data_IF_457241034200
#
_entry.id   IF_457241034200
#
_cell.length_a   1.000
_cell.length_b   1.000
_cell.length_c   1.000
_cell.angle_alpha   90.00
_cell.angle_beta   90.00
_cell.angle_gamma   90.00
#
_symmetry.space_group_name_H-M   'P 1'
#
loop_
_entity.id
_entity.type
_entity.pdbx_description
1 polymer ?
#
# COMPACT_ATOMS: atom_id res chain seq x y z
N UNK A 1 18.94 12.42 -6.28
CA UNK A 1 18.03 13.47 -5.78
C UNK A 1 17.53 13.19 -4.11
N UNK A 2 17.73 14.50 -3.84
CA UNK A 2 17.54 14.19 -1.58
C UNK A 2 16.15 14.31 -1.52
N UNK A 3 15.86 12.99 -1.29
CA UNK A 3 13.79 13.17 -0.62
C UNK A 3 13.47 13.19 0.58
N UNK A 4 14.61 14.31 1.10
CA UNK A 4 14.21 15.12 2.60
C UNK A 4 12.54 15.53 2.65
N UNK A 5 12.18 14.30 3.75
CA UNK A 5 10.78 14.28 4.12
C UNK A 5 9.49 13.75 3.72
N UNK A 6 10.45 13.00 2.82
CA UNK A 6 9.58 11.68 2.08
C UNK A 6 9.67 10.39 2.62
N UNK A 7 8.59 9.62 2.69
CA UNK A 7 8.51 8.12 3.22
C UNK A 7 7.61 7.15 1.92
N UNK A 8 8.03 5.86 2.24
CA UNK A 8 6.98 5.05 1.18
C UNK A 8 6.59 4.21 2.71
N UNK A 9 4.82 3.60 2.29
CA UNK A 9 4.11 2.90 2.72
C UNK A 9 4.90 1.65 2.71
N UNK A 10 5.17 0.77 3.41
CA UNK A 10 5.58 -1.00 3.46
C UNK A 10 4.29 -1.61 3.93
N UNK A 11 4.37 -2.91 3.86
CA UNK A 11 3.56 -3.85 4.21
C UNK A 11 4.18 -4.70 5.64
N UNK A 12 3.24 -5.15 6.28
CA UNK A 12 3.81 -5.63 7.73
C UNK A 12 5.13 -6.44 7.51
N UNK A 13 5.59 -7.50 6.29
CA UNK A 13 6.50 -8.55 5.74
C UNK A 13 7.61 -7.43 6.27
N UNK A 14 7.51 -6.27 5.79
CA UNK A 14 8.51 -5.45 6.04
C UNK A 14 9.35 -4.96 6.88
N UNK A 15 10.51 -4.50 7.33
CA UNK A 15 11.55 -3.92 8.31
C UNK A 15 10.73 -2.62 8.46
N UNK A 16 10.68 -1.82 9.25
CA UNK A 16 11.22 -0.71 9.48
C UNK A 16 12.50 -0.05 9.07
N UNK A 17 12.54 0.45 7.91
CA UNK A 17 13.80 0.81 7.28
C UNK A 17 14.01 2.39 6.92
N UNK A 18 15.21 2.81 6.47
CA UNK A 18 14.91 4.39 6.44
C UNK A 18 14.18 4.31 5.49
N UNK A 19 13.05 5.52 5.44
CA UNK A 19 12.14 5.69 4.38
C UNK A 19 11.45 5.09 4.52
N UNK A 20 11.28 3.96 5.14
CA UNK A 20 9.55 2.79 5.08
C UNK A 20 9.41 3.39 6.37
N UNK A 21 7.81 3.25 6.07
CA UNK A 21 6.95 3.24 7.11
C UNK A 21 5.99 1.95 7.33
N UNK A 22 5.66 1.72 8.44
CA UNK A 22 4.62 -0.09 8.32
C UNK A 22 3.33 0.45 9.29
N UNK A 23 2.15 -0.53 9.18
CA UNK A 23 1.47 -0.02 9.92
C UNK A 23 2.13 -0.61 11.71
N UNK A 24 1.25 -0.29 12.50
CA UNK A 24 1.67 -0.42 13.77
C UNK A 24 0.88 -1.69 13.99
N UNK A 25 1.64 -2.75 14.66
CA UNK A 25 1.66 -4.01 15.01
C UNK A 25 0.84 -4.47 15.72
N UNK A 26 -0.19 -5.72 15.73
CA UNK A 26 -1.11 -5.63 16.80
C UNK A 26 -2.41 -4.65 17.14
N UNK A 27 -2.87 -3.41 16.77
CA UNK A 27 -3.27 -2.58 16.53
C UNK A 27 -4.84 -3.29 15.53
N UNK A 28 -5.29 -3.60 15.82
CA UNK A 28 -6.64 -4.05 14.95
C UNK A 28 -7.22 -2.85 13.91
N UNK A 29 -7.42 -3.42 12.85
CA UNK A 29 -7.94 -2.42 12.08
C UNK A 29 -9.01 -3.29 10.90
N UNK A 30 -10.05 -3.13 10.68
CA UNK A 30 -11.09 -3.45 10.34
C UNK A 30 -12.09 -2.34 9.18
N UNK A 31 -11.57 -2.19 8.18
CA UNK A 31 -12.28 -1.50 7.11
C UNK A 31 -14.19 -1.36 7.44
N UNK A 32 -14.35 -1.95 7.39
CA UNK A 32 -15.61 -2.37 7.55
C UNK A 32 -16.58 -1.91 8.94
N UNK A 33 -15.66 -2.17 9.73
CA UNK A 33 -16.11 -1.71 11.81
C UNK A 33 -16.26 -0.51 11.57
N UNK A 34 -15.16 0.30 10.88
CA UNK A 34 -14.93 1.97 10.73
C UNK A 34 -15.92 3.11 9.94
N UNK A 35 -16.70 2.29 9.13
CA UNK A 35 -17.91 2.68 8.39
C UNK A 35 -18.80 2.96 9.64
N UNK A 36 -19.22 2.44 10.51
CA UNK A 36 -19.87 2.66 11.87
C UNK A 36 -19.54 3.42 12.89
N UNK A 37 -18.43 3.12 13.58
CA UNK A 37 -18.28 4.00 14.57
C UNK A 37 -16.51 4.99 14.62
N UNK A 38 -16.09 5.15 13.35
CA UNK A 38 -14.51 5.89 13.28
C UNK A 38 -13.66 5.42 14.21
N UNK A 39 -12.58 5.83 14.10
CA UNK A 39 -11.44 5.04 14.36
C UNK A 39 -11.24 6.04 16.13
N UNK A 40 -10.96 4.60 16.91
CA UNK A 40 -10.70 5.09 18.53
C UNK A 40 -9.67 6.05 19.08
N UNK A 41 -8.66 5.91 18.50
CA UNK A 41 -7.48 6.48 18.54
C UNK A 41 -6.43 6.71 17.23
N UNK A 42 -5.36 7.34 17.70
CA UNK A 42 -4.47 7.70 16.61
C UNK A 42 -3.82 6.80 16.23
N UNK A 43 -3.35 5.77 16.71
CA UNK A 43 -2.79 4.24 15.81
C UNK A 43 -3.83 3.65 14.86
N UNK A 44 -5.50 3.12 15.60
CA UNK A 44 -6.81 2.95 14.83
C UNK A 44 -6.65 3.82 13.51
N UNK A 45 -6.63 5.12 13.55
CA UNK A 45 -6.53 6.29 12.72
C UNK A 45 -5.74 5.76 11.50
N UNK A 46 -4.31 6.14 12.26
CA UNK A 46 -3.23 5.56 11.28
C UNK A 46 -3.18 4.24 10.12
N UNK A 47 -3.36 3.58 10.75
CA UNK A 47 -3.65 2.05 10.31
C UNK A 47 -4.71 2.18 9.32
N UNK A 48 -6.13 2.55 9.72
CA UNK A 48 -6.61 3.13 8.74
C UNK A 48 -6.83 3.53 7.18
N UNK A 49 -5.51 4.65 7.57
CA UNK A 49 -5.48 5.26 6.07
C UNK A 49 -4.14 4.42 5.74
N UNK A 50 -3.21 3.91 6.27
CA UNK A 50 -2.55 2.62 4.99
C UNK A 50 -3.21 1.66 5.10
N UNK A 51 -3.96 1.10 5.39
CA UNK A 51 -4.58 0.05 4.60
C UNK A 51 -5.45 0.56 3.75
N UNK A 52 -5.78 1.81 3.40
CA UNK A 52 -7.36 2.42 2.60
C UNK A 52 -5.49 2.77 1.65
N UNK A 53 -4.59 3.60 1.93
CA UNK A 53 -3.50 3.28 0.79
C UNK A 53 -3.27 2.50 0.30
N UNK A 54 -2.82 1.10 1.27
CA UNK A 54 -2.37 -0.08 0.47
C UNK A 54 -3.41 -0.35 -0.71
N UNK A 55 -4.78 -0.45 -0.54
CA UNK A 55 -5.30 -1.00 -1.41
C UNK A 55 -5.77 -0.22 -2.54
N UNK A 56 -5.81 1.22 -2.21
CA UNK A 56 -5.18 1.74 -3.81
C UNK A 56 -4.53 1.33 -4.47
N UNK A 57 -3.11 0.95 -4.21
CA UNK A 57 -1.49 0.35 -4.56
C UNK A 57 -1.80 -0.91 -5.18
N UNK A 58 -2.83 -1.98 -4.52
CA UNK A 58 -3.05 -3.19 -4.92
C UNK A 58 -3.91 -3.22 -5.95
N UNK A 59 -5.07 -1.90 -5.96
CA UNK A 59 -5.85 -2.06 -7.06
C UNK A 59 -5.97 -2.03 -8.04
N UNK A 60 -4.81 -0.66 -8.18
CA UNK A 60 -3.77 -0.32 -9.46
C UNK A 60 -2.70 -1.20 -9.76
N UNK A 61 -2.11 -2.32 -9.35
CA UNK A 61 -1.65 -3.43 -9.91
C UNK A 61 -2.66 -4.70 -10.61
N UNK A 62 -3.35 -4.92 -9.39
CA UNK A 62 -4.25 -5.71 -10.24
C UNK A 62 -4.97 -5.23 -11.94
N UNK A 63 -5.61 -4.04 -11.35
CA UNK A 63 -5.63 -3.66 -12.57
C UNK A 63 -4.52 -3.51 -14.13
N UNK A 64 -3.23 -3.19 -13.70
CA UNK A 64 -2.35 -3.20 -14.68
C UNK A 64 -1.72 -4.58 -14.83
N UNK A 65 -1.98 -5.53 -13.82
CA UNK A 65 -2.25 -6.89 -14.58
C UNK A 65 -2.76 -7.68 -15.25
N UNK A 66 -4.17 -7.73 -15.41
CA UNK A 66 -5.44 -7.46 -16.32
C UNK A 66 -5.00 -7.08 -17.61
N UNK A 67 -4.91 -5.58 -17.52
CA UNK A 67 -4.56 -4.87 -18.89
C UNK A 67 -3.67 -5.51 -19.51
N UNK A 68 -2.38 -5.96 -19.26
CA UNK A 68 -1.29 -6.27 -19.85
C UNK A 68 -0.85 -7.98 -19.29
N UNK A 69 -1.14 -8.94 -20.09
CA UNK A 69 -0.77 -10.46 -19.64
C UNK A 69 0.37 -10.81 -19.61
N UNK A 70 1.03 -10.32 -20.46
CA UNK A 70 2.50 -10.29 -19.78
C UNK A 70 3.42 -10.22 -18.74
N UNK A 71 2.95 -9.20 -17.56
CA UNK A 71 3.20 -9.18 -16.31
C UNK A 71 2.59 -10.28 -15.63
N UNK A 72 1.32 -11.07 -16.26
CA UNK A 72 0.69 -12.16 -15.26
C UNK A 72 1.35 -13.22 -15.39
N UNK A 73 1.83 -13.56 -16.73
CA UNK A 73 2.33 -15.06 -17.38
C UNK A 73 3.84 -15.73 -16.60
N UNK A 74 3.35 -14.96 -15.48
CA UNK A 74 5.22 -14.96 -15.04
C UNK A 74 5.51 -16.33 -14.57
N UNK A 75 5.30 -17.38 -15.13
CA UNK A 75 5.90 -18.68 -14.84
C UNK A 75 6.91 -19.57 -16.31
N UNK A 76 6.81 -18.77 -17.33
CA UNK A 76 7.54 -19.20 -18.92
C UNK A 76 8.37 -17.71 -19.31
N UNK A 77 8.64 -16.71 -18.93
CA UNK A 77 9.59 -15.64 -18.79
C UNK A 77 10.93 -16.46 -20.35
N UNK A 78 11.13 -16.24 -21.11
CA UNK A 78 11.90 -16.75 -22.30
C UNK A 78 13.05 -15.22 -22.02
N UNK A 79 12.62 -14.55 -21.31
CA UNK A 79 13.48 -13.01 -21.51
C UNK A 79 14.37 -12.82 -20.29
N UNK A 80 15.51 -12.38 -20.56
CA UNK A 80 16.70 -12.37 -19.31
C UNK A 80 15.99 -11.14 -18.55
N UNK A 81 16.87 -10.44 -17.15
CA UNK A 81 16.52 -10.14 -16.20
C UNK A 81 16.00 -8.49 -16.78
N UNK A 82 16.71 -8.44 -17.60
CA UNK A 82 17.03 -6.55 -18.25
C UNK A 82 15.69 -6.48 -18.69
N UNK A 83 15.50 -7.11 -19.90
CA UNK A 83 14.61 -7.44 -20.96
C UNK A 83 13.03 -6.79 -20.29
N UNK A 84 13.12 -7.90 -19.67
CA UNK A 84 11.77 -8.03 -18.23
C UNK A 84 11.37 -6.70 -17.38
N UNK A 85 12.45 -6.06 -17.06
CA UNK A 85 12.37 -4.75 -16.50
C UNK A 85 11.98 -3.64 -17.24
N UNK A 86 12.40 -3.43 -18.50
CA UNK A 86 12.24 -2.79 -20.16
C UNK A 86 10.73 -3.28 -19.84
N UNK A 87 10.48 -4.04 -20.21
CA UNK A 87 8.32 -4.80 -20.38
C UNK A 87 7.87 -3.90 -19.21
N UNK A 88 8.20 -4.28 -18.07
CA UNK A 88 6.85 -4.07 -17.00
C UNK A 88 7.21 -2.20 -17.05
N UNK A 89 8.30 -1.72 -16.73
CA UNK A 89 8.33 -0.40 -16.84
C UNK A 89 7.73 -0.01 -18.47
N UNK A 90 7.90 0.12 -19.14
CA UNK A 90 6.83 0.08 -20.42
C UNK A 90 5.70 -0.17 -20.33
N UNK A 91 4.92 -1.30 -19.73
CA UNK A 91 3.71 -1.50 -18.76
C UNK A 91 3.00 -0.53 -18.07
N UNK A 92 3.77 0.07 -17.27
CA UNK A 92 3.71 1.37 -16.01
C UNK A 92 3.41 2.70 -17.09
N UNK A 93 4.10 2.60 -17.88
CA UNK A 93 4.30 4.03 -18.30
C UNK A 93 2.92 4.29 -19.26
N UNK A 94 2.75 3.11 -20.45
CA UNK A 94 1.57 3.03 -21.15
C UNK A 94 -0.07 2.83 -20.06
N UNK A 95 0.38 1.80 -18.36
CA UNK A 95 -0.73 1.67 -17.96
C UNK A 95 -1.12 3.53 -17.32
N UNK A 96 -0.24 4.25 -16.96
CA UNK A 96 -0.63 5.56 -16.70
C UNK A 96 -1.02 6.39 -17.60
N UNK A 97 -0.50 6.47 -18.97
CA UNK A 97 -1.29 7.27 -20.27
C UNK A 97 -2.86 6.54 -20.30
N UNK A 98 -3.18 5.38 -20.63
CA UNK A 98 -4.61 5.07 -20.28
C UNK A 98 -5.28 5.43 -19.25
N UNK A 99 -4.52 5.06 -18.05
CA UNK A 99 -5.56 5.54 -17.03
C UNK A 99 -6.41 7.14 -17.59
N UNK A 100 -5.23 8.23 -17.89
CA UNK A 100 -5.71 9.60 -18.25
C UNK A 100 -6.85 9.45 -19.23
N UNK A 101 -6.72 8.84 -20.73
CA UNK A 101 -7.10 8.39 -21.83
C UNK A 101 -8.19 7.58 -21.94
N UNK A 102 -7.80 6.24 -21.49
CA UNK A 102 -9.05 5.21 -21.34
C UNK A 102 -9.13 4.41 -20.06
N UNK A 103 -9.23 5.02 -18.72
CA UNK A 103 -9.58 3.94 -17.58
C UNK A 103 -9.82 2.54 -17.47
N UNK A 104 -10.45 2.08 -18.72
CA UNK A 104 -11.31 0.98 -18.73
C UNK A 104 -12.00 0.90 -17.59
N UNK A 105 -13.12 0.99 -17.88
CA UNK A 105 -14.23 1.02 -16.42
C UNK A 105 -14.69 -0.40 -16.09
N UNK A 106 -15.19 -1.54 -17.47
CA UNK A 106 -15.13 -2.89 -17.00
C UNK A 106 -14.34 -3.41 -16.14
N UNK A 107 -12.79 -3.48 -16.73
CA UNK A 107 -11.54 -3.47 -16.03
C UNK A 107 -11.61 -3.24 -14.63
N UNK A 108 -11.42 -2.15 -14.30
CA UNK A 108 -11.72 -1.77 -12.63
C UNK A 108 -12.77 -2.49 -12.28
N UNK A 109 -13.99 -2.37 -12.82
CA UNK A 109 -15.03 -2.33 -11.96
C UNK A 109 -14.95 -4.52 -11.94
N UNK A 110 -14.14 -4.79 -12.32
CA UNK A 110 -13.97 -6.47 -12.60
C UNK A 110 -13.24 -6.86 -11.25
N UNK A 111 -12.00 -5.98 -11.30
CA UNK A 111 -10.63 -5.40 -10.13
C UNK A 111 -11.44 -5.09 -8.79
N UNK A 112 -12.51 -4.95 -8.41
CA UNK A 112 -13.16 -3.90 -7.32
C UNK A 112 -14.03 -5.12 -6.96
N UNK A 113 -14.25 -6.19 -7.68
CA UNK A 113 -15.48 -6.69 -7.02
C UNK A 113 -14.14 -8.19 -6.67
N UNK A 114 -13.77 -8.70 -7.21
CA UNK A 114 -12.56 -9.32 -6.79
C UNK A 114 -11.57 -9.33 -5.39
N UNK A 115 -11.53 -7.96 -4.88
CA UNK A 115 -10.87 -7.41 -3.87
C UNK A 115 -11.54 -7.31 -2.90
N UNK A 116 -13.08 -7.10 -2.88
CA UNK A 116 -14.36 -7.47 -2.19
C UNK A 116 -14.01 -8.77 -1.75
N UNK A 117 -14.00 -9.49 -2.13
CA UNK A 117 -14.06 -11.80 -1.84
C UNK A 117 -12.82 -11.54 -1.27
N UNK A 118 -11.77 -10.93 -1.52
CA UNK A 118 -10.76 -11.54 -1.14
C UNK A 118 -10.32 -10.52 0.28
N UNK A 119 -10.89 -11.06 1.38
CA UNK A 119 -10.50 -11.24 3.19
C UNK A 119 -8.96 -11.01 3.50
N UNK A 120 -8.50 -9.82 3.26
CA UNK A 120 -7.08 -9.96 3.86
C UNK A 120 -6.81 -10.87 5.42
N UNK A 121 -5.73 -11.41 5.13
CA UNK A 121 -5.47 -13.14 6.22
C UNK A 121 -4.46 -11.97 7.11
N UNK A 122 -4.61 -11.97 8.39
CA UNK A 122 -4.20 -11.71 9.35
C UNK A 122 -2.66 -12.20 9.30
N UNK A 123 -1.51 -11.21 9.36
CA UNK A 123 -0.25 -11.51 9.01
C UNK A 123 0.61 -11.79 10.02
N UNK A 124 1.30 -12.58 9.97
CA UNK A 124 1.68 -13.66 10.94
C UNK A 124 2.74 -12.68 11.33
N UNK A 125 3.11 -12.72 12.98
CA UNK A 125 3.79 -11.52 13.73
C UNK A 125 5.07 -11.88 13.46
N UNK A 126 6.56 -11.51 12.93
CA UNK A 126 8.07 -11.83 12.85
C UNK A 126 8.39 -10.84 13.89
N UNK A 127 9.12 -11.40 14.70
CA UNK A 127 9.58 -10.59 16.19
C UNK A 127 11.28 -9.90 15.17
N UNK A 128 11.30 -8.54 15.06
CA UNK A 128 12.65 -7.85 14.66
C UNK A 128 13.60 -7.41 16.37
N UNK A 129 14.64 -6.98 15.97
CA UNK A 129 15.69 -6.54 16.59
C UNK A 129 14.95 -5.39 16.70
N UNK A 130 15.59 -4.27 17.97
CA UNK A 130 15.18 -3.06 18.05
C UNK A 130 16.31 -2.21 17.68
N UNK A 131 16.64 -2.25 16.44
CA UNK A 131 17.31 -1.50 16.05
C UNK A 131 17.62 0.26 16.27
N UNK A 132 18.37 1.44 16.05
CA UNK A 132 18.13 2.43 16.28
C UNK A 132 17.58 3.28 15.31
N UNK A 133 17.56 2.68 13.68
CA UNK A 133 17.02 2.96 12.44
C UNK A 133 15.15 2.68 12.63
N UNK A 134 14.88 1.35 13.65
CA UNK A 134 13.54 1.25 13.95
C UNK A 134 12.98 2.52 15.23
N UNK A 135 13.79 3.04 15.65
CA UNK A 135 13.55 3.75 16.76
C UNK A 135 13.21 5.22 16.55
N UNK A 136 13.98 5.79 15.24
CA UNK A 136 13.95 7.16 14.52
C UNK A 136 12.62 7.17 13.84
N UNK A 137 12.39 5.63 12.77
CA UNK A 137 11.00 5.60 12.53
C UNK A 137 9.80 5.38 12.99
N UNK A 138 9.85 4.82 14.00
CA UNK A 138 8.52 4.71 15.10
C UNK A 138 8.29 5.67 15.51
N UNK A 139 9.50 6.98 16.02
CA UNK A 139 9.34 8.26 16.30
C UNK A 139 8.81 8.95 15.24
N UNK A 140 8.85 9.02 13.95
CA UNK A 140 8.30 9.62 13.09
C UNK A 140 6.76 9.30 12.20
N UNK A 141 6.99 7.39 12.89
CA UNK A 141 5.23 7.10 12.63
C UNK A 141 4.16 7.79 13.84
N UNK A 142 5.07 7.73 14.82
CA UNK A 142 4.12 8.14 16.10
C UNK A 142 3.69 9.84 15.65
N UNK A 143 4.70 10.92 15.48
CA UNK A 143 4.17 12.21 14.68
C UNK A 143 3.26 12.40 14.02
N UNK A 144 3.10 11.34 12.85
CA UNK A 144 2.40 10.95 11.77
C UNK A 144 1.30 10.80 12.42
N UNK A 145 0.70 9.78 13.37
CA UNK A 145 -0.40 8.74 13.45
C UNK A 145 -0.68 10.49 14.49
N UNK A 146 -0.15 11.28 15.65
CA UNK A 146 -0.37 12.21 16.28
C UNK A 146 -1.00 13.03 15.30
N UNK A 147 -0.73 14.07 14.33
CA UNK A 147 -0.97 15.09 13.37
C UNK A 147 -2.03 14.69 12.76
N UNK A 148 -2.72 13.19 11.87
CA UNK A 148 -3.57 12.81 11.60
C UNK A 148 -5.16 13.13 12.36
N UNK A 149 -4.48 12.48 13.55
CA UNK A 149 -5.39 12.28 14.89
C UNK A 149 -5.87 14.04 14.76
N UNK A 150 -4.59 14.79 15.32
CA UNK A 150 -5.27 16.20 15.50
C UNK A 150 -6.50 16.96 14.18
N UNK A 151 -5.77 16.59 13.47
CA UNK A 151 -7.03 16.98 11.90
C UNK A 151 -8.02 16.16 12.14
N UNK A 152 -8.47 15.37 12.83
CA UNK A 152 -9.33 14.31 12.56
C UNK A 152 -10.30 14.76 13.42
N UNK A 153 -10.17 15.44 14.67
CA UNK A 153 -10.21 15.58 15.68
C UNK A 153 -10.76 17.25 15.56
N UNK A 154 -10.79 17.94 14.81
CA UNK A 154 -10.71 19.39 13.97
C UNK A 154 -11.86 19.60 12.96
N UNK A 155 -12.38 17.71 12.53
CA UNK A 155 -13.04 17.93 11.47
C UNK A 155 -12.47 18.24 9.66
N UNK A 156 -11.08 18.12 9.86
CA UNK A 156 -10.26 18.32 8.61
C UNK A 156 -10.05 17.59 7.26
#
# INVERSE_FOLDING_TARGET
MDFVGKFYLGDVGFMLKHELIILYRGVRYHLKEYARRGPENEKKLFNLHHASLKNVIERSFEVLKKRFAIITSGTELHYDFETMTEIVLACFILHNILMGVDPGPHLIAQVDRELQDNNPKEDEIVRHEQDEDYRRRSMLRDEIATQIWADYQLGL
#
